data_IF_551643780970
#
_entry.id   IF_551643780970
#
_cell.length_a   1.000
_cell.length_b   1.000
_cell.length_c   1.000
_cell.angle_alpha   90.00
_cell.angle_beta   90.00
_cell.angle_gamma   90.00
#
_symmetry.space_group_name_H-M   'P 1'
#
loop_
_entity.id
_entity.type
_entity.pdbx_description
1 polymer ?
#
# COMPACT_ATOMS: atom_id res chain seq x y z
N UNK A 1 -48.95 -28.47 -22.71
CA UNK A 1 -49.60 -27.75 -21.41
C UNK A 1 -48.45 -27.73 -20.51
N UNK A 2 -47.44 -26.81 -20.18
CA UNK A 2 -46.48 -27.12 -19.14
C UNK A 2 -46.90 -25.86 -17.95
N UNK A 3 -47.82 -26.36 -17.59
CA UNK A 3 -47.74 -25.72 -15.74
C UNK A 3 -46.77 -25.02 -15.35
N UNK A 4 -46.72 -23.48 -14.83
CA UNK A 4 -45.35 -22.90 -14.16
C UNK A 4 -45.84 -22.90 -12.99
N UNK A 5 -44.78 -23.22 -11.58
CA UNK A 5 -45.07 -22.99 -10.20
C UNK A 5 -45.03 -21.98 -9.36
N UNK A 6 -45.73 -21.98 -8.77
CA UNK A 6 -46.84 -20.62 -8.57
C UNK A 6 -45.10 -19.69 -7.45
N UNK A 7 -44.96 -18.56 -7.58
CA UNK A 7 -43.92 -17.51 -7.11
C UNK A 7 -43.85 -17.88 -5.47
N UNK A 8 -44.71 -18.47 -4.97
CA UNK A 8 -44.60 -18.37 -3.65
C UNK A 8 -44.09 -19.47 -3.33
N UNK A 9 -43.83 -20.63 -3.54
CA UNK A 9 -42.52 -21.56 -3.90
C UNK A 9 -41.48 -20.97 -3.78
N UNK A 10 -41.08 -20.19 -4.83
CA UNK A 10 -39.62 -19.79 -5.13
C UNK A 10 -39.37 -18.78 -3.85
N UNK A 11 -39.93 -18.21 -3.40
CA UNK A 11 -40.01 -17.00 -2.23
C UNK A 11 -39.47 -17.91 -0.81
N UNK A 12 -39.66 -19.48 -0.73
CA UNK A 12 -39.65 -20.23 0.79
C UNK A 12 -38.43 -20.84 0.24
N UNK A 13 -38.42 -21.45 -0.70
CA UNK A 13 -36.78 -21.82 -1.10
C UNK A 13 -35.81 -20.84 -0.95
N UNK A 14 -35.78 -19.54 -1.54
CA UNK A 14 -34.81 -18.68 -1.12
C UNK A 14 -34.69 -18.53 0.24
N UNK A 15 -35.88 -18.50 1.09
CA UNK A 15 -35.71 -18.01 1.94
C UNK A 15 -34.61 -18.96 2.83
N UNK A 16 -35.42 -20.72 2.77
CA UNK A 16 -34.21 -21.48 3.15
C UNK A 16 -33.19 -21.98 3.31
N UNK A 17 -32.28 -21.42 1.94
CA UNK A 17 -30.70 -21.59 1.80
C UNK A 17 -30.53 -20.55 2.08
N UNK A 18 -30.68 -19.45 2.92
CA UNK A 18 -29.72 -18.36 3.78
C UNK A 18 -29.84 -18.43 4.66
N UNK A 19 -30.34 -19.49 5.53
CA UNK A 19 -30.59 -20.15 7.15
C UNK A 19 -28.90 -21.20 7.44
N UNK A 20 -28.02 -21.47 7.01
CA UNK A 20 -27.42 -22.19 6.97
C UNK A 20 -25.40 -21.58 6.93
N UNK A 21 -25.72 -20.71 7.02
CA UNK A 21 -23.94 -20.01 7.16
C UNK A 21 -24.27 -18.57 8.14
N UNK A 22 -24.40 -19.26 9.27
CA UNK A 22 -23.85 -18.53 10.81
C UNK A 22 -22.26 -18.22 10.42
N UNK A 23 -22.11 -17.05 9.95
CA UNK A 23 -21.30 -16.21 10.30
C UNK A 23 -21.68 -15.64 11.27
N UNK A 24 -20.97 -15.84 12.77
CA UNK A 24 -20.73 -15.13 13.99
C UNK A 24 -21.14 -13.38 13.41
N UNK A 25 -22.11 -13.35 13.04
CA UNK A 25 -22.43 -11.05 13.25
C UNK A 25 -22.14 -10.55 14.06
N UNK A 26 -20.52 -10.28 14.30
CA UNK A 26 -20.59 -9.48 15.30
C UNK A 26 -21.25 -8.44 15.68
N UNK A 27 -22.32 -8.53 16.69
CA UNK A 27 -22.96 -7.43 17.10
C UNK A 27 -22.49 -6.01 17.46
N UNK A 28 -23.20 -5.30 17.23
CA UNK A 28 -22.32 -3.80 17.15
C UNK A 28 -22.01 -3.46 18.36
N UNK A 29 -22.40 -3.95 19.58
CA UNK A 29 -21.04 -3.57 20.40
C UNK A 29 -20.13 -4.69 20.84
N UNK A 30 -19.68 -5.64 19.92
CA UNK A 30 -18.90 -6.68 20.43
C UNK A 30 -17.89 -5.85 19.72
N UNK A 31 -16.72 -5.58 20.60
CA UNK A 31 -15.20 -5.16 20.03
C UNK A 31 -14.77 -6.71 19.57
N UNK A 32 -13.91 -6.20 18.43
CA UNK A 32 -13.02 -7.31 17.42
C UNK A 32 -11.36 -7.21 18.26
N UNK A 33 -11.53 -8.92 18.69
CA UNK A 33 -10.28 -9.41 18.75
C UNK A 33 -9.30 -9.28 17.77
N UNK A 34 -7.85 -8.27 17.88
CA UNK A 34 -7.18 -8.18 17.18
C UNK A 34 -5.74 -8.52 17.55
N UNK A 35 -5.42 -9.53 16.57
CA UNK A 35 -3.86 -10.18 16.53
C UNK A 35 -2.63 -9.04 16.19
N UNK A 36 -1.93 -8.65 16.79
CA UNK A 36 -1.21 -7.76 16.09
C UNK A 36 0.53 -8.51 15.99
N UNK A 37 0.58 -8.44 14.57
CA UNK A 37 2.27 -9.33 13.81
C UNK A 37 3.09 -8.12 13.30
N UNK A 38 4.51 -8.45 14.00
CA UNK A 38 5.24 -7.12 13.85
C UNK A 38 5.14 -6.06 14.86
N UNK A 39 6.39 -5.63 15.58
CA UNK A 39 6.17 -5.15 17.09
C UNK A 39 7.37 -3.85 16.78
N UNK A 40 8.04 -3.74 15.78
CA UNK A 40 8.27 -2.55 15.53
C UNK A 40 8.09 -1.28 14.67
N UNK A 41 8.90 -0.24 14.52
CA UNK A 41 8.30 1.10 14.48
C UNK A 41 6.99 0.98 14.04
N UNK A 42 6.31 0.90 13.08
CA UNK A 42 5.33 1.08 12.65
C UNK A 42 3.79 0.08 13.66
N UNK A 43 4.34 -1.34 13.89
CA UNK A 43 3.70 -2.27 14.87
C UNK A 43 3.70 -0.94 16.28
N UNK A 44 4.84 -0.66 17.09
CA UNK A 44 4.23 0.12 17.89
C UNK A 44 3.37 1.54 17.81
N UNK A 45 3.31 1.88 16.55
CA UNK A 45 2.12 3.28 15.97
C UNK A 45 0.87 2.52 15.91
N UNK A 46 0.87 1.59 15.78
CA UNK A 46 -0.42 0.63 15.34
C UNK A 46 -1.08 0.18 17.05
N UNK A 47 -0.19 -0.19 17.85
CA UNK A 47 -0.68 -0.55 19.37
C UNK A 47 -0.92 0.48 19.98
N UNK A 48 -0.37 2.05 19.53
CA UNK A 48 -0.90 3.08 20.33
C UNK A 48 -2.94 3.52 19.61
N UNK A 49 -2.80 3.29 18.26
CA UNK A 49 -3.89 3.26 17.53
C UNK A 49 -5.10 2.52 17.95
N UNK A 50 -4.88 1.13 18.52
CA UNK A 50 -5.19 0.17 18.60
C UNK A 50 -5.99 0.53 19.91
N UNK A 51 -5.01 0.58 20.89
CA UNK A 51 -5.51 0.97 22.06
C UNK A 51 -6.59 1.94 22.28
N UNK A 52 -6.19 3.46 21.56
CA UNK A 52 -7.04 4.10 21.87
C UNK A 52 -8.20 4.27 21.09
N UNK A 53 -8.81 3.13 20.43
CA UNK A 53 -9.73 2.43 19.60
C UNK A 53 -10.69 1.20 20.98
N UNK A 54 -10.59 1.46 22.04
CA UNK A 54 -10.88 0.10 23.05
C UNK A 54 -12.25 0.03 22.83
N UNK A 55 -13.10 0.93 22.40
CA UNK A 55 -14.89 0.60 21.86
C UNK A 55 -15.02 -0.48 20.80
N UNK A 56 -13.97 -0.33 19.82
CA UNK A 56 -13.74 -0.79 18.65
C UNK A 56 -13.29 -2.17 18.66
N UNK A 57 -11.99 -2.25 19.07
CA UNK A 57 -11.22 -3.48 19.16
C UNK A 57 -10.99 -3.60 20.29
N UNK A 58 -9.88 -4.93 20.56
CA UNK A 58 -9.07 -5.18 21.93
C UNK A 58 -7.95 -5.96 21.36
N UNK A 59 -6.53 -5.22 21.20
CA UNK A 59 -5.29 -6.27 21.29
C UNK A 59 -5.71 -7.51 21.83
N UNK A 60 -5.82 -8.70 21.58
CA UNK A 60 -5.77 -10.32 22.43
C UNK A 60 -4.84 -11.02 22.32
N UNK A 61 -3.77 -9.96 20.88
CA UNK A 61 -2.30 -10.81 20.83
C UNK A 61 -1.51 -9.98 19.92
N UNK A 62 -0.22 -10.55 20.75
CA UNK A 62 1.14 -9.91 19.83
C UNK A 62 2.05 -10.89 19.66
N UNK A 63 2.61 -10.67 18.60
CA UNK A 63 3.42 -11.58 17.81
C UNK A 63 4.77 -10.85 16.91
N UNK A 64 5.87 -11.24 17.23
CA UNK A 64 7.57 -11.02 16.47
C UNK A 64 8.30 -11.98 16.89
N UNK A 65 9.22 -11.78 16.09
CA UNK A 65 10.49 -13.16 16.00
C UNK A 65 11.41 -12.27 16.99
N UNK A 66 11.33 -10.87 17.47
CA UNK A 66 12.12 -10.50 18.53
C UNK A 66 11.37 -10.43 19.83
N UNK A 67 11.65 -11.02 20.66
CA UNK A 67 11.15 -11.29 22.50
C UNK A 67 11.45 -10.34 23.05
N UNK A 68 12.05 -8.99 22.45
CA UNK A 68 12.53 -7.59 23.63
C UNK A 68 11.40 -6.51 22.82
N UNK A 69 10.92 -6.88 21.30
CA UNK A 69 9.69 -5.89 20.92
C UNK A 69 8.54 -6.89 21.64
N UNK A 70 8.34 -7.63 21.49
CA UNK A 70 7.17 -8.09 21.87
C UNK A 70 7.01 -8.05 23.98
N UNK A 71 7.95 -8.20 24.84
CA UNK A 71 7.97 -7.12 25.78
C UNK A 71 7.94 -5.82 26.05
N UNK A 72 8.15 -4.85 25.05
CA UNK A 72 7.79 -3.89 25.04
C UNK A 72 5.99 -3.23 24.62
N UNK A 73 5.88 -4.29 23.46
CA UNK A 73 4.60 -4.38 23.17
C UNK A 73 2.99 -4.39 24.38
N UNK A 74 3.85 -5.75 25.03
CA UNK A 74 3.06 -6.10 26.30
C UNK A 74 3.17 -5.06 27.61
N UNK A 75 4.51 -4.06 27.48
CA UNK A 75 4.36 -3.44 28.37
C UNK A 75 3.23 -2.31 28.05
N UNK A 76 3.53 -1.68 26.67
CA UNK A 76 2.57 -0.57 26.12
C UNK A 76 1.12 -0.93 26.72
N UNK A 77 0.80 -1.95 26.55
CA UNK A 77 -0.65 -2.38 26.36
C UNK A 77 -0.95 -1.97 27.80
N UNK A 78 -0.18 -3.12 28.56
CA UNK A 78 -0.68 -3.13 29.76
C UNK A 78 -0.78 -2.34 30.94
N UNK A 79 0.00 -0.75 30.78
CA UNK A 79 0.28 0.41 30.75
C UNK A 79 -1.34 1.33 30.01
N UNK A 80 -1.12 1.21 29.34
CA UNK A 80 -2.87 1.52 28.63
C UNK A 80 -4.22 0.97 29.04
N UNK A 81 -4.19 -0.64 29.53
CA UNK A 81 -5.34 -0.75 29.13
C UNK A 81 -5.38 -1.89 30.58
N UNK A 82 -4.41 -1.93 31.48
CA UNK A 82 -4.24 -2.92 32.51
C UNK A 82 -4.67 -4.56 31.96
N UNK A 83 -4.00 -4.50 31.09
CA UNK A 83 -4.38 -6.23 30.24
C UNK A 83 -3.12 -6.71 29.85
N UNK A 84 -3.03 -8.35 29.80
CA UNK A 84 -1.55 -8.64 28.99
C UNK A 84 -2.35 -9.26 28.10
N UNK A 85 -1.86 -9.15 26.56
CA UNK A 85 -2.43 -9.97 25.41
C UNK A 85 -1.75 -11.34 25.44
N UNK A 86 -1.88 -12.38 24.86
CA UNK A 86 -1.24 -13.76 24.71
C UNK A 86 0.26 -13.18 23.42
N UNK A 87 1.03 -13.80 23.83
CA UNK A 87 2.19 -13.70 23.30
C UNK A 87 2.87 -14.53 22.24
N UNK A 88 3.39 -14.71 21.22
CA UNK A 88 4.44 -15.27 20.02
C UNK A 88 4.93 -14.89 19.69
N UNK A 89 5.66 -16.09 19.33
CA UNK A 89 6.97 -15.86 18.68
C UNK A 89 6.77 -16.47 17.18
N UNK A 90 5.76 -16.80 16.69
CA UNK A 90 5.55 -17.29 15.67
C UNK A 90 3.99 -17.39 15.52
N UNK A 91 3.74 -16.34 14.42
CA UNK A 91 2.40 -15.86 13.47
C UNK A 91 1.48 -17.05 13.47
N UNK A 92 2.31 -18.25 12.69
CA UNK A 92 1.25 -19.15 12.29
C UNK A 92 0.56 -20.03 13.73
N UNK A 93 0.97 -19.83 15.28
CA UNK A 93 0.83 -20.08 16.51
C UNK A 93 -0.02 -19.31 16.32
N UNK A 94 -0.64 -17.95 16.39
CA UNK A 94 -1.61 -16.57 16.64
C UNK A 94 -2.66 -17.26 15.87
N UNK A 95 -2.61 -17.74 14.18
CA UNK A 95 -3.80 -17.40 13.58
C UNK A 95 -4.46 -18.93 13.54
N UNK A 96 -3.81 -19.97 14.53
CA UNK A 96 -4.68 -21.16 14.71
C UNK A 96 -5.25 -20.59 16.66
N UNK A 97 -5.34 -19.39 16.90
CA UNK A 97 -6.36 -19.15 17.71
C UNK A 97 -7.84 -18.82 17.31
N UNK A 98 -8.75 -19.20 17.87
CA UNK A 98 -10.29 -18.84 17.59
C UNK A 98 -10.36 -17.60 18.65
N UNK A 99 -9.81 -17.45 19.12
CA UNK A 99 -9.93 -15.79 20.26
C UNK A 99 -9.37 -14.73 19.43
N UNK A 100 -9.63 -15.08 18.24
CA UNK A 100 -8.99 -13.61 17.18
C UNK A 100 -9.69 -13.57 16.38
N UNK A 101 -10.38 -12.29 16.28
CA UNK A 101 -11.51 -12.07 14.91
C UNK A 101 -10.41 -11.58 13.60
N UNK A 102 -9.36 -11.09 13.91
CA UNK A 102 -9.02 -9.97 12.95
C UNK A 102 -7.50 -9.96 13.17
N UNK A 103 -6.75 -10.19 11.87
CA UNK A 103 -4.93 -9.34 12.00
C UNK A 103 -4.55 -8.10 11.66
N UNK A 104 -3.79 -7.44 12.63
CA UNK A 104 -2.85 -6.27 11.59
C UNK A 104 -1.35 -7.12 11.19
N UNK A 105 -1.08 -6.78 10.21
CA UNK A 105 0.24 -6.90 9.56
C UNK A 105 1.53 -6.17 9.70
N UNK A 106 2.28 -5.66 10.47
CA UNK A 106 3.07 -4.57 10.06
C UNK A 106 4.48 -5.09 10.27
N UNK A 107 4.76 -6.30 9.41
CA UNK A 107 6.12 -7.50 9.46
C UNK A 107 6.78 -6.18 8.02
N UNK A 108 8.33 -6.55 8.00
CA UNK A 108 8.76 -6.26 6.59
C UNK A 108 8.19 -6.68 5.45
N UNK A 109 8.61 -5.98 4.05
CA UNK A 109 7.15 -6.10 3.24
C UNK A 109 7.59 -7.83 2.32
N UNK A 110 8.40 -8.64 2.40
CA UNK A 110 8.74 -9.91 2.24
C UNK A 110 7.32 -11.21 3.20
N UNK A 111 7.33 -10.19 4.34
CA UNK A 111 6.21 -10.99 5.06
C UNK A 111 4.64 -10.98 4.46
N UNK A 112 4.87 -9.71 3.54
CA UNK A 112 3.24 -9.33 4.17
C UNK A 112 2.39 -10.23 3.11
N UNK A 113 2.59 -10.87 2.40
CA UNK A 113 1.59 -11.95 0.92
C UNK A 113 1.28 -12.94 2.08
N UNK A 114 2.58 -13.99 2.18
CA UNK A 114 2.14 -14.97 2.86
C UNK A 114 1.74 -14.76 4.18
N UNK A 115 1.93 -14.09 4.89
CA UNK A 115 1.16 -13.90 6.26
C UNK A 115 -0.14 -13.36 6.14
N UNK A 116 -0.67 -12.45 5.63
CA UNK A 116 -2.36 -12.48 4.71
C UNK A 116 -2.85 -13.75 4.23
N UNK A 117 -2.24 -14.34 3.57
CA UNK A 117 -3.14 -15.23 2.69
C UNK A 117 -2.99 -16.27 3.86
N UNK A 118 -1.76 -16.61 4.83
CA UNK A 118 -1.89 -18.03 5.89
C UNK A 118 -3.37 -16.85 6.84
N UNK A 119 -3.29 -16.11 7.30
CA UNK A 119 -4.29 -15.15 8.17
C UNK A 119 -5.81 -15.36 7.24
N UNK A 120 -6.03 -15.52 6.21
CA UNK A 120 -6.93 -15.55 5.49
C UNK A 120 -7.58 -17.30 5.01
N UNK A 121 -6.60 -17.85 5.09
CA UNK A 121 -6.97 -19.30 5.27
C UNK A 121 -7.08 -19.76 6.80
N UNK A 122 -6.83 -19.29 8.05
CA UNK A 122 -7.39 -19.42 9.05
C UNK A 122 -8.60 -19.00 9.66
N UNK A 123 -8.93 -18.22 8.65
CA UNK A 123 -10.52 -17.43 9.16
C UNK A 123 -10.25 -15.98 9.35
N UNK A 124 -9.25 -15.42 9.37
CA UNK A 124 -8.88 -13.75 10.05
C UNK A 124 -9.46 -12.69 8.78
N UNK A 125 -9.84 -11.80 9.33
CA UNK A 125 -9.90 -10.29 8.78
C UNK A 125 -8.39 -9.94 8.57
N UNK A 126 -7.74 -9.03 7.69
CA UNK A 126 -6.62 -8.27 7.60
C UNK A 126 -6.43 -7.13 7.61
N UNK A 127 -5.62 -6.86 8.28
CA UNK A 127 -5.40 -4.91 7.96
C UNK A 127 -3.60 -5.72 7.67
N UNK A 128 -3.17 -5.01 6.42
CA UNK A 128 -1.87 -5.12 6.25
C UNK A 128 -1.20 -4.19 5.81
N UNK A 129 -0.21 -3.67 5.94
CA UNK A 129 0.64 -2.44 6.08
C UNK A 129 1.37 -2.57 4.62
N UNK A 130 0.93 -1.49 4.06
CA UNK A 130 1.96 -1.08 2.73
C UNK A 130 3.39 -1.15 2.73
N UNK A 131 4.11 -1.09 1.43
CA UNK A 131 3.41 -1.92 0.21
C UNK A 131 2.75 -3.22 0.40
N UNK A 132 1.91 -3.43 -0.36
CA UNK A 132 0.92 -4.68 -0.25
C UNK A 132 1.61 -6.33 0.11
N UNK A 133 3.03 -6.17 -0.94
CA UNK A 133 3.36 -7.25 -0.89
C UNK A 133 4.49 -6.82 -1.57
N UNK A 134 5.33 -7.74 -1.62
CA UNK A 134 6.90 -7.60 -2.05
C UNK A 134 7.20 -7.73 -3.57
N UNK A 135 6.46 -8.66 -4.83
CA UNK A 135 6.82 -9.00 -6.10
C UNK A 135 5.00 -8.97 -6.65
N UNK A 136 4.53 -8.88 -7.32
CA UNK A 136 3.38 -8.92 -8.20
C UNK A 136 3.32 -10.18 -8.33
N UNK A 137 3.54 -11.37 -8.16
CA UNK A 137 2.50 -12.47 -8.08
C UNK A 137 1.95 -12.76 -6.68
N UNK A 138 2.61 -12.50 -5.53
CA UNK A 138 2.41 -12.18 -4.77
C UNK A 138 1.11 -11.31 -4.14
N UNK A 139 1.25 -9.81 -5.04
CA UNK A 139 0.20 -9.20 -4.97
C UNK A 139 -1.33 -9.79 -5.33
N UNK A 140 -1.05 -10.82 -6.98
CA UNK A 140 -2.10 -11.85 -7.23
C UNK A 140 -2.88 -12.53 -6.26
N UNK A 141 -1.80 -13.41 -5.59
CA UNK A 141 -2.50 -14.12 -4.64
C UNK A 141 -3.08 -13.64 -3.42
N UNK A 142 -2.17 -12.80 -2.78
CA UNK A 142 -3.35 -12.21 -1.87
C UNK A 142 -4.74 -12.01 -1.90
N UNK A 143 -5.46 -11.37 -3.58
CA UNK A 143 -6.38 -10.65 -4.02
C UNK A 143 -7.10 -11.95 -4.19
N UNK A 144 -6.52 -13.10 -4.77
CA UNK A 144 -7.02 -14.59 -4.39
C UNK A 144 -7.59 -15.02 -3.24
N UNK A 145 -7.04 -14.98 -2.29
CA UNK A 145 -6.55 -15.26 -0.79
C UNK A 145 -8.10 -14.86 -0.13
N UNK A 146 -8.21 -13.34 -0.40
CA UNK A 146 -8.84 -12.49 -0.04
C UNK A 146 -10.26 -13.08 -0.52
N UNK A 147 -10.49 -13.64 -1.58
CA UNK A 147 -12.01 -13.88 -2.65
C UNK A 147 -12.43 -15.48 -2.22
N UNK A 148 -11.56 -15.87 -2.19
CA UNK A 148 -11.65 -17.46 -1.56
C UNK A 148 -12.15 -17.57 -0.75
N UNK A 149 -11.52 -17.10 0.67
CA UNK A 149 -11.89 -16.95 1.69
C UNK A 149 -12.59 -16.04 2.54
N UNK A 150 -13.38 -14.80 2.00
CA UNK A 150 -14.38 -14.71 1.87
C UNK A 150 -14.03 -13.41 2.82
N UNK A 151 -12.53 -12.57 3.49
CA UNK A 151 -11.63 -12.11 4.19
C UNK A 151 -11.96 -10.62 4.12
N UNK A 152 -12.44 -9.89 4.76
CA UNK A 152 -11.48 -8.31 4.71
C UNK A 152 -10.22 -7.82 4.43
N UNK A 153 -10.05 -7.29 3.75
CA UNK A 153 -8.43 -7.85 3.85
C UNK A 153 -8.02 -6.22 3.14
N UNK A 154 -7.31 -5.00 4.05
CA UNK A 154 -7.16 -3.23 3.91
C UNK A 154 -5.67 -3.46 3.57
N UNK A 155 -5.14 -2.77 2.99
CA UNK A 155 -3.95 -2.85 2.54
C UNK A 155 -3.72 -1.21 3.64
N UNK A 156 -2.47 -0.61 4.50
CA UNK A 156 -2.31 0.54 5.18
C UNK A 156 -2.07 1.31 4.09
N UNK A 157 -3.15 2.21 3.30
CA UNK A 157 -2.58 2.97 2.31
C UNK A 157 -3.69 3.84 2.69
N UNK A 158 -3.02 5.00 3.72
CA UNK A 158 -3.73 5.59 4.52
C UNK A 158 -4.77 6.91 4.21
N UNK A 159 -3.99 7.58 3.08
CA UNK A 159 -3.92 8.35 2.42
C UNK A 159 -5.40 8.70 1.82
N UNK A 160 -5.97 7.70 1.46
CA UNK A 160 -7.27 7.05 0.74
C UNK A 160 -8.35 7.63 2.10
N UNK A 161 -8.05 7.58 3.01
CA UNK A 161 -9.18 8.01 4.20
C UNK A 161 -8.92 9.73 4.82
N UNK A 162 -8.08 10.44 3.93
CA UNK A 162 -7.52 11.96 4.02
C UNK A 162 -8.20 12.84 3.90
N UNK A 163 -9.25 13.23 4.15
CA UNK A 163 -10.81 14.50 3.67
C UNK A 163 -9.88 15.07 1.87
N UNK A 164 -9.02 15.79 2.60
CA UNK A 164 -8.32 16.46 1.67
C UNK A 164 -7.78 15.59 0.15
N UNK A 165 -7.32 14.42 0.29
CA UNK A 165 -6.59 13.65 -0.26
C UNK A 165 -8.48 13.03 -1.56
N UNK A 166 -9.02 12.57 -0.87
CA UNK A 166 -10.32 12.42 -1.30
C UNK A 166 -11.20 13.74 -2.08
N UNK A 167 -11.15 14.59 -1.40
CA UNK A 167 -11.30 15.95 -2.19
C UNK A 167 -10.72 16.01 -3.65
N UNK A 168 -9.73 15.55 -3.39
CA UNK A 168 -8.70 16.10 -4.67
C UNK A 168 -8.92 14.94 -5.68
N UNK A 169 -9.68 14.01 -5.24
CA UNK A 169 -9.89 13.06 -6.26
C UNK A 169 -11.05 13.02 -6.75
N UNK A 170 -12.34 13.79 -5.60
CA UNK A 170 -13.50 14.37 -6.18
C UNK A 170 -13.59 15.57 -7.51
N UNK A 171 -12.41 16.46 -7.00
CA UNK A 171 -12.56 17.27 -7.94
C UNK A 171 -12.10 16.94 -9.70
N UNK A 172 -10.79 16.01 -9.54
CA UNK A 172 -10.66 15.59 -10.83
C UNK A 172 -11.47 14.57 -11.56
N UNK A 173 -12.29 13.87 -10.99
CA UNK A 173 -13.87 13.20 -11.16
C UNK A 173 -14.58 14.47 -11.60
N UNK A 174 -14.92 15.52 -10.98
CA UNK A 174 -15.75 16.47 -11.48
C UNK A 174 -15.32 17.38 -12.98
N UNK A 175 -13.91 17.04 -13.50
CA UNK A 175 -13.58 17.36 -14.50
C UNK A 175 -13.39 19.10 -13.94
N UNK A 176 -12.23 19.79 -12.68
CA UNK A 176 -11.96 20.91 -12.06
C UNK A 176 -10.96 21.39 -12.81
N UNK A 177 -9.82 20.43 -13.75
CA UNK A 177 -8.75 20.60 -14.51
C UNK A 177 -9.01 20.59 -16.16
N UNK A 178 -10.15 19.96 -16.40
CA UNK A 178 -10.46 19.45 -18.11
C UNK A 178 -9.85 17.95 -17.98
N UNK A 179 -9.47 17.06 -18.81
CA UNK A 179 -9.08 16.14 -18.91
C UNK A 179 -7.60 15.91 -19.02
N UNK A 180 -7.70 14.71 -17.80
CA UNK A 180 -6.62 14.57 -17.17
C UNK A 180 -5.39 14.10 -17.71
N UNK A 181 -4.53 14.74 -18.37
CA UNK A 181 -3.24 13.56 -19.32
C UNK A 181 -2.17 13.01 -19.07
N UNK A 182 -1.47 13.98 -17.61
CA UNK A 182 -0.61 13.38 -17.02
C UNK A 182 -1.06 13.88 -15.30
N UNK A 183 -0.31 12.70 -14.69
CA UNK A 183 0.15 12.86 -13.32
C UNK A 183 1.40 12.24 -12.75
N UNK A 184 2.17 13.19 -12.12
CA UNK A 184 3.84 13.15 -11.58
C UNK A 184 3.06 12.84 -9.55
N UNK A 185 3.92 12.30 -10.08
CA UNK A 185 3.93 11.52 -7.81
C UNK A 185 5.76 11.36 -7.51
N UNK A 186 5.44 12.32 -6.39
CA UNK A 186 6.87 13.04 -6.05
C UNK A 186 7.03 12.33 -4.60
N UNK A 187 8.08 11.38 -4.30
CA UNK A 187 8.60 11.13 -3.10
C UNK A 187 9.90 11.61 -3.10
N UNK A 188 10.35 12.92 -1.96
CA UNK A 188 11.28 13.17 -1.77
C UNK A 188 11.66 13.51 -0.69
N UNK A 189 12.40 12.16 0.14
CA UNK A 189 12.20 11.81 1.86
C UNK A 189 13.98 11.79 1.45
N UNK A 190 14.01 12.79 2.63
CA UNK A 190 15.68 12.44 2.85
C UNK A 190 16.05 11.46 3.78
N UNK A 191 16.94 10.81 3.37
CA UNK A 191 17.96 9.72 3.55
C UNK A 191 19.14 10.34 3.90
N UNK A 192 19.72 9.24 5.11
CA UNK A 192 21.43 8.88 5.20
C UNK A 192 21.63 7.83 4.48
N UNK A 193 23.06 7.57 4.56
CA UNK A 193 23.67 6.02 4.15
C UNK A 193 23.81 5.22 5.85
N UNK A 194 23.05 3.95 5.00
CA UNK A 194 22.95 2.98 6.23
C UNK A 194 24.63 2.68 6.46
N UNK A 195 25.91 3.19 5.69
CA UNK A 195 27.40 2.63 5.99
C UNK A 195 27.53 1.20 5.84
N UNK A 196 28.48 0.50 6.33
CA UNK A 196 28.97 -1.03 6.43
C UNK A 196 29.00 -1.32 7.44
N UNK A 197 27.88 -2.76 7.58
CA UNK A 197 27.86 -3.08 9.11
C UNK A 197 28.50 -4.92 8.52
N UNK A 198 29.03 -5.71 9.17
CA UNK A 198 30.00 -6.77 9.35
C UNK A 198 28.62 -7.97 9.15
N UNK A 199 28.54 -9.03 8.76
CA UNK A 199 27.72 -10.29 9.57
C UNK A 199 28.66 -9.86 10.93
N UNK A 200 27.21 -10.63 11.59
CA UNK A 200 27.71 -10.81 13.39
C UNK A 200 26.89 -11.99 14.02
N UNK A 201 26.98 -12.63 15.00
CA UNK A 201 26.16 -13.59 15.84
C UNK A 201 24.55 -13.03 15.31
N UNK A 202 23.59 -13.55 15.68
CA UNK A 202 22.27 -12.77 15.94
C UNK A 202 22.25 -13.02 17.10
N UNK A 203 21.28 -12.08 17.54
CA UNK A 203 21.57 -11.27 19.29
C UNK A 203 20.75 -12.22 19.57
N UNK A 204 20.49 -12.28 21.09
CA UNK A 204 19.78 -13.21 21.68
C UNK A 204 18.29 -12.99 22.11
N UNK A 205 17.50 -14.19 21.41
CA UNK A 205 16.02 -13.54 22.06
C UNK A 205 15.55 -12.82 20.52
N UNK A 206 16.18 -12.98 19.32
CA UNK A 206 15.69 -13.35 17.99
C UNK A 206 15.97 -14.21 17.01
N UNK A 207 14.30 -14.59 16.57
CA UNK A 207 14.67 -15.66 15.61
C UNK A 207 14.69 -15.30 13.93
N UNK A 208 16.10 -15.05 13.78
CA UNK A 208 16.64 -14.80 12.66
C UNK A 208 15.75 -15.48 11.60
N UNK A 209 15.76 -16.48 11.36
CA UNK A 209 15.27 -17.39 10.22
C UNK A 209 14.00 -17.47 10.12
N UNK A 210 13.00 -17.26 10.77
CA UNK A 210 11.68 -16.59 10.83
C UNK A 210 11.68 -14.88 10.43
N UNK A 211 12.56 -14.27 10.56
CA UNK A 211 12.87 -12.75 10.15
C UNK A 211 13.02 -12.89 8.55
N UNK A 212 13.65 -13.92 8.15
CA UNK A 212 13.87 -13.86 6.56
C UNK A 212 12.81 -14.79 6.19
N UNK A 213 12.13 -16.14 6.77
CA UNK A 213 11.10 -16.07 6.12
C UNK A 213 11.34 -16.62 4.57
N UNK A 214 10.24 -15.61 3.65
CA UNK A 214 10.34 -16.10 2.42
C UNK A 214 11.42 -15.72 1.41
N UNK A 215 11.94 -14.73 2.22
CA UNK A 215 13.94 -14.31 1.55
C UNK A 215 14.37 -15.16 1.56
N UNK A 216 15.52 -15.10 0.88
CA UNK A 216 16.80 -16.33 0.71
C UNK A 216 17.40 -15.89 2.05
N UNK A 217 18.26 -17.40 2.37
CA UNK A 217 18.92 -17.16 3.47
C UNK A 217 20.47 -16.18 3.68
N UNK A 218 20.60 -15.30 4.57
CA UNK A 218 21.84 -14.41 4.20
C UNK A 218 22.12 -14.48 6.17
N UNK A 219 23.68 -14.20 5.96
CA UNK A 219 23.66 -14.03 7.79
C UNK A 219 23.44 -13.08 8.22
N UNK A 220 23.09 -12.58 9.71
CA UNK A 220 22.90 -11.70 10.36
C UNK A 220 23.70 -10.49 10.30
N UNK A 221 22.97 -9.29 10.12
CA UNK A 221 23.89 -7.99 9.73
C UNK A 221 22.69 -6.89 10.71
N UNK A 222 23.28 -5.94 11.56
CA UNK A 222 23.00 -4.96 11.86
C UNK A 222 21.93 -4.01 10.84
N UNK A 223 22.74 -3.62 9.73
CA UNK A 223 22.30 -3.17 7.84
C UNK A 223 20.66 -4.01 7.66
N UNK A 224 20.92 -5.29 7.71
CA UNK A 224 19.84 -5.87 7.42
C UNK A 224 18.36 -6.24 8.65
N UNK A 225 18.51 -5.72 9.11
CA UNK A 225 17.56 -5.64 10.28
C UNK A 225 16.98 -3.97 10.67
N UNK A 226 16.10 -4.64 11.43
CA UNK A 226 15.61 -3.49 12.06
C UNK A 226 14.51 -2.50 10.74
N UNK A 227 15.06 -0.99 10.70
CA UNK A 227 13.99 -0.01 9.34
C UNK A 227 15.03 -0.33 8.38
N UNK A 228 16.26 -0.55 8.46
CA UNK A 228 17.45 -0.60 7.09
C UNK A 228 16.88 -1.71 5.99
N UNK A 229 16.40 -3.13 6.50
CA UNK A 229 15.56 -4.04 5.64
C UNK A 229 14.63 -3.86 4.45
N UNK A 230 14.57 -2.39 4.62
CA UNK A 230 13.33 -1.55 3.23
C UNK A 230 15.20 -1.66 2.31
N UNK A 231 16.00 -1.41 2.73
CA UNK A 231 17.02 -1.13 1.23
C UNK A 231 17.91 -2.83 0.93
N UNK A 232 16.97 -3.42 1.14
CA UNK A 232 17.93 -4.71 0.65
C UNK A 232 16.75 -5.34 -0.57
N UNK A 233 17.10 -6.06 -1.75
CA UNK A 233 15.82 -6.08 -2.59
C UNK A 233 15.48 -7.60 -2.17
N UNK A 234 15.89 -8.20 -1.47
CA UNK A 234 15.19 -9.82 -0.51
C UNK A 234 14.40 -9.78 0.40
N UNK A 235 14.27 -8.37 0.99
CA UNK A 235 13.30 -7.88 2.44
C UNK A 235 12.66 -6.60 1.91
N UNK A 236 13.08 -5.50 1.14
CA UNK A 236 12.33 -4.59 1.11
C UNK A 236 12.36 -4.32 -0.62
N UNK A 237 11.75 -2.78 -1.09
CA UNK A 237 11.54 -2.64 -2.49
C UNK A 237 12.28 -1.51 -2.73
N UNK A 238 13.39 -0.73 -1.31
CA UNK A 238 13.65 0.76 -1.74
C UNK A 238 12.39 1.82 -1.48
N UNK A 239 12.72 2.69 -1.58
CA UNK A 239 12.07 3.99 -1.05
C UNK A 239 10.84 4.08 -2.12
N UNK A 240 10.87 3.55 -3.48
CA UNK A 240 9.40 3.60 -3.83
C UNK A 240 8.50 2.64 -4.03
N UNK A 241 8.87 1.96 -2.78
CA UNK A 241 7.54 0.82 -2.09
C UNK A 241 7.84 1.24 -0.68
N UNK A 242 8.52 1.88 -0.20
CA UNK A 242 8.44 2.27 1.11
C UNK A 242 7.99 3.73 1.68
N UNK A 243 7.91 4.43 1.00
CA UNK A 243 7.04 5.72 1.47
C UNK A 243 5.93 6.04 -0.57
N UNK A 244 6.98 5.53 -1.46
CA UNK A 244 6.27 6.20 -2.10
C UNK A 244 4.95 5.63 -2.64
N UNK A 245 4.90 3.76 -2.38
CA UNK A 245 4.26 3.36 -2.99
C UNK A 245 1.98 4.51 -2.30
N UNK A 246 2.79 5.11 -1.69
CA UNK A 246 1.31 6.22 -0.64
C UNK A 246 1.25 7.21 -2.34
N UNK A 247 2.06 8.02 -3.14
CA UNK A 247 1.83 8.63 -4.03
C UNK A 247 1.56 8.07 -5.38
N UNK A 248 2.15 6.97 -5.41
CA UNK A 248 1.86 5.70 -6.36
C UNK A 248 0.36 5.92 -6.50
N UNK A 249 -0.10 5.49 -5.03
CA UNK A 249 -1.67 4.87 -5.31
C UNK A 249 -2.47 5.94 -5.53
N UNK A 250 -2.08 7.34 -5.22
CA UNK A 250 -3.04 8.92 -5.53
C UNK A 250 -2.45 8.68 -6.66
N UNK A 251 -1.81 9.03 -7.25
CA UNK A 251 -1.68 9.15 -9.34
C UNK A 251 -2.31 8.38 -9.77
N UNK A 252 -2.58 6.72 -9.22
CA UNK A 252 -3.04 6.16 -10.16
C UNK A 252 -4.95 6.21 -9.97
N UNK A 253 -5.08 6.64 -8.49
CA UNK A 253 -6.58 7.04 -8.15
C UNK A 253 -6.93 8.24 -8.99
N UNK A 254 -5.82 9.25 -8.97
CA UNK A 254 -6.56 10.71 -9.65
C UNK A 254 -6.35 10.64 -11.75
N UNK A 255 -5.61 9.78 -12.06
CA UNK A 255 -5.87 9.48 -13.20
C UNK A 255 -7.04 8.30 -13.42
N UNK A 256 -7.58 7.87 -12.41
CA UNK A 256 -8.69 7.09 -12.92
C UNK A 256 -8.44 5.36 -13.21
N UNK A 257 -7.26 5.07 -13.45
CA UNK A 257 -6.82 3.66 -13.96
C UNK A 257 -6.24 2.68 -13.43
N UNK A 258 -7.50 1.63 -13.39
CA UNK A 258 -7.60 0.18 -13.10
C UNK A 258 -6.77 -0.77 -14.21
N UNK A 259 -5.94 -0.47 -14.77
CA UNK A 259 -5.34 -1.42 -15.97
C UNK A 259 -3.78 -1.38 -15.96
N UNK A 260 -3.19 -2.32 -16.74
CA UNK A 260 -1.99 -1.76 -16.66
C UNK A 260 -1.09 -0.96 -17.88
N UNK A 261 -0.29 -0.14 -17.99
CA UNK A 261 0.78 0.66 -18.60
C UNK A 261 0.52 -0.37 -20.03
N UNK A 262 0.95 0.52 -21.23
CA UNK A 262 1.32 -0.07 -22.46
C UNK A 262 3.11 -0.28 -21.73
N UNK A 263 3.58 0.75 -20.95
CA UNK A 263 5.30 0.73 -21.35
C UNK A 263 5.04 1.07 -19.80
N UNK A 264 6.55 0.35 -19.19
CA UNK A 264 7.27 1.47 -17.85
C UNK A 264 9.39 1.09 -18.88
N UNK A 265 9.45 2.18 -18.07
CA UNK A 265 10.74 3.13 -18.11
C UNK A 265 11.13 3.27 -17.10
N UNK A 266 12.16 2.97 -16.36
CA UNK A 266 12.73 3.39 -15.14
C UNK A 266 14.38 3.31 -15.07
N UNK A 267 14.43 4.85 -14.59
CA UNK A 267 16.13 4.89 -14.61
C UNK A 267 16.11 5.57 -12.90
N UNK A 268 18.03 5.37 -13.01
CA UNK A 268 18.08 5.73 -11.01
C UNK A 268 19.69 5.23 -10.82
N UNK A 269 19.95 5.38 -10.13
CA UNK A 269 21.18 4.74 -9.14
C UNK A 269 21.23 4.83 -8.17
N UNK A 270 22.15 4.57 -7.31
CA UNK A 270 22.80 4.77 -5.69
C UNK A 270 24.03 5.75 -5.79
N UNK A 271 23.67 6.82 -5.94
CA UNK A 271 24.35 8.72 -6.18
C UNK A 271 25.01 8.48 -4.96
N UNK A 272 26.15 9.19 -4.45
CA UNK A 272 27.10 9.81 -4.09
C UNK A 272 27.34 9.18 -2.61
N UNK A 273 26.74 8.01 -2.20
CA UNK A 273 26.70 7.09 -0.83
C UNK A 273 27.76 5.48 -1.42
N UNK A 274 28.42 5.30 -0.95
CA UNK A 274 29.07 3.61 -0.77
C UNK A 274 28.57 3.14 0.63
N UNK A 275 27.84 2.25 0.61
CA UNK A 275 27.21 1.53 1.52
C UNK A 275 26.54 0.50 1.59
N UNK A 276 26.05 -0.30 2.34
CA UNK A 276 25.41 -1.95 2.20
C UNK A 276 23.68 -1.96 1.37
N UNK A 277 23.23 -0.42 1.26
CA UNK A 277 21.81 -0.46 0.46
C UNK A 277 21.92 -1.17 -0.87
N UNK A 278 21.32 -2.03 -1.36
CA UNK A 278 21.14 -2.53 -2.70
C UNK A 278 20.31 -1.63 -3.45
N UNK A 279 19.08 -0.77 -3.08
CA UNK A 279 18.09 -0.02 -3.85
C UNK A 279 18.69 1.07 -4.56
N UNK A 280 18.09 1.77 -5.49
CA UNK A 280 18.14 3.79 -5.37
C UNK A 280 17.99 4.50 -4.86
N UNK A 281 18.81 5.23 -4.43
CA UNK A 281 18.23 6.53 -3.39
C UNK A 281 18.00 7.75 -4.49
N UNK A 282 17.78 7.33 -5.92
CA UNK A 282 17.22 8.25 -6.91
C UNK A 282 16.75 7.19 -7.83
N UNK A 283 15.58 7.59 -8.31
CA UNK A 283 15.01 6.57 -9.18
C UNK A 283 13.52 7.60 -10.00
N UNK A 284 13.87 7.54 -11.59
CA UNK A 284 12.87 8.17 -12.07
C UNK A 284 11.91 7.07 -13.04
N UNK A 285 10.63 7.20 -13.27
CA UNK A 285 10.20 6.11 -13.62
C UNK A 285 8.99 6.75 -14.57
N UNK A 286 8.66 6.18 -15.97
CA UNK A 286 7.40 6.64 -16.45
C UNK A 286 6.92 5.29 -17.01
N UNK A 287 5.63 5.61 -16.52
CA UNK A 287 4.40 5.04 -17.31
C UNK A 287 3.19 5.41 -18.22
N UNK A 288 3.78 5.12 -19.35
CA UNK A 288 2.56 5.11 -20.38
C UNK A 288 1.46 4.07 -20.57
N UNK A 289 0.51 4.92 -20.67
CA UNK A 289 -1.39 4.37 -21.04
C UNK A 289 -1.72 4.51 -22.27
N UNK A 290 -0.78 4.97 -23.16
CA UNK A 290 -1.48 5.70 -24.75
C UNK A 290 -2.24 6.85 -24.74
N UNK A 291 -2.74 7.53 -23.74
CA UNK A 291 -3.66 8.79 -23.73
C UNK A 291 -3.41 9.37 -22.85
N UNK A 292 -2.94 8.94 -21.78
CA UNK A 292 -2.12 9.49 -20.47
C UNK A 292 -0.68 9.22 -20.09
N UNK A 293 -0.13 9.70 -19.31
CA UNK A 293 1.67 9.44 -18.68
C UNK A 293 1.49 9.52 -17.13
N UNK A 294 2.29 8.85 -16.58
CA UNK A 294 1.96 8.81 -15.01
C UNK A 294 3.91 9.06 -14.72
N UNK A 295 4.70 9.93 -14.58
CA UNK A 295 5.78 9.84 -14.08
C UNK A 295 5.85 9.88 -11.99
N UNK A 296 7.07 8.86 -12.06
CA UNK A 296 7.60 9.08 -10.42
C UNK A 296 8.43 9.41 -10.66
N UNK A 297 8.80 10.31 -9.28
CA UNK A 297 10.46 10.68 -8.76
C UNK A 297 10.76 10.61 -7.25
N UNK A 298 11.60 9.46 -7.09
CA UNK A 298 12.17 9.30 -5.85
C UNK A 298 13.29 9.83 -5.63
N UNK A 299 13.77 10.77 -4.68
CA UNK A 299 14.97 11.54 -3.95
C UNK A 299 15.01 11.30 -3.15
N UNK A 300 16.97 10.58 -2.81
CA UNK A 300 16.75 10.52 -1.21
C UNK A 300 17.99 11.65 -1.08
N UNK A 301 18.55 12.31 -1.85
CA UNK A 301 19.54 13.19 -1.40
C UNK A 301 18.77 14.82 -1.39
N UNK A 302 19.68 15.81 -0.86
CA UNK A 302 19.09 16.64 -0.57
C UNK A 302 18.50 17.39 -2.34
N UNK A 303 17.49 17.80 -2.69
CA UNK A 303 15.92 18.35 -3.58
C UNK A 303 15.67 19.42 -3.35
N UNK A 304 15.30 20.22 -4.30
CA UNK A 304 13.78 21.73 -4.48
C UNK A 304 12.76 20.79 -3.85
N UNK A 305 12.15 20.60 -3.54
CA UNK A 305 10.29 20.62 -2.94
C UNK A 305 9.44 21.31 -4.43
N UNK A 306 8.81 20.71 -5.07
CA UNK A 306 7.27 21.06 -5.66
C UNK A 306 6.86 20.87 -5.13
N UNK A 307 5.34 21.65 -5.82
CA UNK A 307 3.76 21.86 -5.55
C UNK A 307 4.14 22.73 -4.28
N UNK A 308 3.27 22.32 -3.60
CA UNK A 308 2.44 23.40 -2.38
C UNK A 308 3.77 23.61 -1.30
N UNK A 309 4.42 22.87 -1.03
CA UNK A 309 5.57 23.01 0.25
C UNK A 309 6.33 24.10 0.24
N UNK A 310 6.70 24.44 -1.24
CA UNK A 310 7.55 25.41 -0.71
C UNK A 310 9.24 25.37 -0.39
N UNK A 311 10.42 26.00 -0.22
CA UNK A 311 11.48 25.86 0.41
C UNK A 311 11.32 25.32 2.03
N UNK A 312 10.39 24.91 2.39
CA UNK A 312 9.67 24.38 3.89
C UNK A 312 10.19 23.03 5.12
N UNK A 313 11.07 22.46 4.03
CA UNK A 313 12.37 21.47 4.54
C UNK A 313 12.57 20.52 3.86
N UNK A 314 13.02 19.31 4.13
CA UNK A 314 14.37 18.75 3.12
C UNK A 314 13.27 17.62 2.95
N UNK A 315 11.93 16.99 3.16
CA UNK A 315 11.21 15.89 2.77
C UNK A 315 9.76 17.40 1.85
N UNK A 316 9.52 16.42 0.57
CA UNK A 316 7.86 16.54 0.05
C UNK A 316 7.76 15.26 -0.57
N UNK A 317 6.54 15.02 -0.52
CA UNK A 317 5.96 13.88 -0.50
C UNK A 317 4.40 14.82 -1.43
N UNK A 318 4.08 14.14 -2.45
CA UNK A 318 2.70 14.47 -3.08
C UNK A 318 2.58 14.28 -4.75
N UNK A 319 1.87 14.56 -5.34
CA UNK A 319 1.15 14.62 -6.55
C UNK A 319 0.68 15.66 -6.86
N UNK A 320 1.05 15.88 -8.05
CA UNK A 320 0.66 16.66 -9.30
C UNK A 320 0.00 16.31 -10.65
N UNK A 321 -1.48 16.85 -10.83
CA UNK A 321 -2.41 16.47 -11.71
C UNK A 321 -2.16 17.37 -12.75
N UNK A 322 -1.95 17.24 -14.08
CA UNK A 322 -2.40 18.07 -15.07
C UNK A 322 -3.02 17.95 -16.24
N UNK A 323 -4.08 18.68 -16.39
CA UNK A 323 -5.38 18.45 -17.08
C UNK A 323 -5.08 19.87 -18.69
N UNK A 324 -6.20 19.22 -19.40
CA UNK A 324 -6.46 20.10 -20.64
C UNK A 324 -6.80 21.93 -19.90
N UNK A 325 -7.03 22.18 -18.75
CA UNK A 325 -7.74 23.13 -18.23
C UNK A 325 -6.94 23.84 -17.04
N UNK A 326 -5.61 23.03 -16.81
CA UNK A 326 -5.13 23.98 -15.53
C UNK A 326 -3.97 22.04 -14.84
N UNK A 327 -3.70 22.67 -13.94
CA UNK A 327 -3.61 21.40 -12.57
C UNK A 327 -3.50 21.24 -11.30
N UNK A 328 -3.89 20.62 -10.74
CA UNK A 328 -4.25 20.13 -9.35
C UNK A 328 -2.87 19.99 -8.46
N UNK A 329 -2.29 20.15 -7.41
CA UNK A 329 -1.21 19.74 -6.26
C UNK A 329 -2.22 19.36 -5.50
N UNK A 330 -1.70 18.32 -4.65
CA UNK A 330 -1.77 17.80 -3.44
C UNK A 330 -0.98 17.07 -2.90
N UNK A 331 -0.80 17.54 -1.73
CA UNK A 331 0.01 17.07 -0.52
C UNK A 331 -0.22 16.96 1.07
N UNK A 332 0.82 16.79 1.56
CA UNK A 332 0.57 16.71 3.13
C UNK A 332 -0.25 18.06 3.68
N UNK A 333 0.43 19.30 2.94
CA UNK A 333 -0.74 20.43 3.07
C UNK A 333 -1.86 20.92 3.05
N UNK A 334 -2.35 19.85 1.93
CA UNK A 334 -3.40 20.34 1.22
C UNK A 334 -3.67 20.02 0.05
N UNK A 335 -4.79 20.78 -0.89
CA UNK A 335 -5.66 20.84 -2.54
C UNK A 335 -5.45 21.83 -2.68
N UNK A 336 -5.01 22.27 -3.40
CA UNK A 336 -5.09 23.42 -4.61
C UNK A 336 -5.04 23.46 -6.19
N UNK A 337 -6.18 23.83 -6.71
CA UNK A 337 -6.40 24.06 -8.03
C UNK A 337 -6.17 25.05 -8.95
N UNK A 338 -5.65 25.21 -10.08
CA UNK A 338 -5.33 25.99 -11.13
C UNK A 338 -5.86 25.84 -12.49
N UNK A 339 -6.42 27.36 -12.76
CA UNK A 339 -6.94 26.94 -13.80
C UNK A 339 -6.02 27.67 -14.79
N UNK A 340 -5.58 27.95 -16.45
CA UNK A 340 -5.59 28.54 -17.13
C UNK A 340 -6.63 29.71 -17.58
N UNK A 341 -6.02 30.47 -17.66
CA UNK A 341 -7.07 31.93 -18.37
C UNK A 341 -6.84 31.83 -19.36
N UNK A 342 -5.96 31.12 -20.44
CA UNK A 342 -6.42 30.54 -21.92
C UNK A 342 -7.72 29.70 -21.73
N UNK A 343 -8.62 29.13 -20.77
CA UNK A 343 -9.49 28.18 -21.22
C UNK A 343 -8.93 27.03 -21.44
N UNK A 344 -9.84 25.95 -21.99
CA UNK A 344 -9.86 24.79 -22.75
C UNK A 344 -8.79 24.50 -23.91
N UNK A 345 -7.59 24.50 -23.94
CA UNK A 345 -6.78 24.16 -25.12
C UNK A 345 -7.01 22.94 -26.09
N UNK A 346 -8.33 21.87 -25.82
CA UNK A 346 -8.53 20.80 -26.11
C UNK A 346 -9.02 21.45 -27.85
N UNK A 347 -10.10 22.12 -27.95
CA UNK A 347 -10.83 22.29 -28.73
C UNK A 347 -10.05 22.91 -30.59
N UNK A 348 -10.55 22.68 -31.79
CA UNK A 348 -10.46 23.02 -32.62
C UNK A 348 -10.13 24.96 -32.83
N UNK A 349 -10.77 25.32 -32.13
CA UNK A 349 -10.75 27.23 -32.21
C UNK A 349 -9.23 27.55 -31.05
N UNK A 350 -8.52 26.96 -30.94
CA UNK A 350 -7.46 26.88 -29.98
C UNK A 350 -6.14 26.57 -31.08
N UNK A 351 -6.52 26.80 -32.44
CA UNK A 351 -5.44 26.77 -33.41
C UNK A 351 -4.68 27.67 -34.01
N UNK A 352 -3.23 27.90 -33.54
CA UNK A 352 -3.05 29.13 -34.10
C UNK A 352 -2.41 30.22 -32.73
N UNK A 353 -3.04 29.99 -31.69
CA UNK A 353 -2.42 30.89 -31.12
C UNK A 353 -1.55 30.61 -30.15
N UNK A 354 -0.70 31.42 -30.76
CA UNK A 354 0.74 31.28 -29.41
C UNK A 354 -0.21 31.75 -28.28
N UNK A 355 0.06 30.70 -26.93
CA UNK A 355 -0.38 31.11 -25.54
C UNK A 355 0.30 31.94 -25.23
N UNK A 356 2.17 32.37 -25.66
CA UNK A 356 2.53 33.21 -25.42
C UNK A 356 2.95 33.66 -24.14
N UNK A 357 3.40 34.76 -23.54
CA UNK A 357 3.45 35.25 -22.15
C UNK A 357 2.51 35.73 -21.43
N UNK A 358 0.98 35.93 -21.84
CA UNK A 358 0.09 36.25 -21.14
C UNK A 358 -0.91 35.29 -20.51
N UNK A 359 -0.30 34.05 -20.72
CA UNK A 359 -1.41 33.01 -19.91
C UNK A 359 -0.81 33.32 -17.98
N UNK A 360 -1.47 33.10 -18.16
CA UNK A 360 -1.81 33.08 -16.44
C UNK A 360 -2.15 31.81 -15.38
N UNK A 361 -2.15 31.40 -14.54
CA UNK A 361 -2.81 30.22 -13.74
C UNK A 361 -3.33 31.51 -12.27
N UNK A 362 -4.62 30.87 -12.70
CA UNK A 362 -5.53 31.45 -11.17
C UNK A 362 -5.81 30.20 -10.73
N UNK A 363 -5.82 30.55 -8.92
CA UNK A 363 -6.21 29.40 -7.72
C UNK A 363 -7.66 29.18 -7.98
N UNK A 364 -8.13 28.80 -8.26
CA UNK A 364 -9.68 28.23 -8.33
C UNK A 364 -10.39 27.59 -7.22
N UNK A 365 -9.34 26.88 -6.22
CA UNK A 365 -10.01 25.76 -5.23
C UNK A 365 -9.06 25.68 -4.32
N UNK A 366 -8.93 25.75 -2.95
CA UNK A 366 -8.36 25.28 -2.28
C UNK A 366 -9.34 24.63 -0.95
N UNK A 367 -7.77 23.44 -0.56
CA UNK A 367 -8.46 23.16 0.79
C UNK A 367 -7.12 22.47 2.06
N UNK A 368 -6.72 23.06 2.85
CA UNK A 368 -6.19 22.75 3.97
C UNK A 368 -6.07 21.28 4.10
N UNK A 369 -4.86 20.66 4.55
CA UNK A 369 -5.06 19.55 5.44
C UNK A 369 -5.36 19.94 6.82
N UNK A 370 -6.32 19.21 7.56
CA UNK A 370 -6.35 19.39 9.49
C UNK A 370 -5.47 18.96 10.22
N UNK A 371 -4.84 17.31 9.65
CA UNK A 371 -3.98 16.54 9.83
C UNK A 371 -3.79 15.64 9.53
N UNK A 372 -3.11 14.25 9.67
CA UNK A 372 -2.69 12.99 8.69
C UNK A 372 -3.33 12.55 10.18
N UNK A 373 -4.47 12.26 10.31
CA UNK A 373 -5.12 11.30 11.47
C UNK A 373 -5.41 10.12 10.96
N UNK A 374 -4.70 8.72 11.24
CA UNK A 374 -4.84 7.45 10.22
C UNK A 374 -6.37 6.84 10.87
N UNK A 375 -6.94 7.28 12.08
CA UNK A 375 -8.15 6.83 12.72
C UNK A 375 -9.35 6.26 11.96
N UNK A 376 -9.64 7.10 10.33
CA UNK A 376 -10.64 7.06 10.06
C UNK A 376 -10.37 5.78 8.76
N UNK A 377 -9.44 5.69 8.84
CA UNK A 377 -8.67 4.64 8.04
C UNK A 377 -9.21 3.14 8.77
N UNK A 378 -8.17 3.09 10.34
CA UNK A 378 -8.93 1.72 11.05
C UNK A 378 -10.15 1.65 11.23
N UNK A 379 -11.09 2.88 11.49
CA UNK A 379 -12.34 2.60 11.49
C UNK A 379 -13.01 1.67 10.48
N UNK A 380 -12.56 2.27 9.03
CA UNK A 380 -13.11 2.07 7.88
C UNK A 380 -12.79 0.34 7.42
N UNK A 381 -11.91 -0.05 8.35
CA UNK A 381 -11.53 -1.36 8.29
C UNK A 381 -12.49 -2.43 9.55
N UNK A 382 -12.60 -1.80 10.72
CA UNK A 382 -14.00 -2.48 11.47
C UNK A 382 -15.02 -2.32 11.17
N UNK A 383 -16.06 -0.92 10.50
CA UNK A 383 -16.55 -1.18 9.42
C UNK A 383 -16.87 -2.39 8.91
N UNK A 384 -16.10 -2.31 7.89
CA UNK A 384 -15.82 -3.56 6.79
C UNK A 384 -15.77 -4.99 6.78
N UNK A 385 -15.08 -5.26 8.43
CA UNK A 385 -15.36 -6.63 9.08
C UNK A 385 -16.77 -6.43 9.45
N UNK A 386 -17.21 -5.54 10.34
CA UNK A 386 -18.86 -5.65 10.86
C UNK A 386 -19.94 -6.13 9.61
N UNK A 387 -19.74 -5.52 8.94
CA UNK A 387 -20.96 -5.52 7.69
C UNK A 387 -20.61 -6.47 6.81
N UNK A 388 -19.54 -7.34 7.03
CA UNK A 388 -19.15 -8.45 5.96
C UNK A 388 -19.24 -7.84 4.58
N UNK A 389 -18.42 -6.72 4.57
CA UNK A 389 -18.55 -5.95 3.07
C UNK A 389 -17.09 -5.31 2.55
N UNK A 390 -16.34 -6.06 1.95
CA UNK A 390 -15.14 -5.47 1.40
C UNK A 390 -15.12 -4.31 0.31
N UNK A 391 -16.19 -4.72 -0.12
CA UNK A 391 -16.65 -2.78 -1.26
C UNK A 391 -16.51 -1.58 -0.22
N UNK A 392 -16.74 -1.86 1.21
CA UNK A 392 -16.63 -0.53 1.85
C UNK A 392 -15.37 -0.23 2.51
N UNK A 393 -13.93 -0.61 1.99
CA UNK A 393 -12.65 -0.70 2.28
C UNK A 393 -12.12 0.55 1.45
N UNK A 394 -11.67 1.21 1.80
CA UNK A 394 -10.96 2.78 1.19
C UNK A 394 -9.97 2.14 0.48
N UNK A 395 -9.20 1.18 1.19
CA UNK A 395 -8.07 0.81 0.33
C UNK A 395 -8.41 -0.86 0.53
N UNK A 396 -8.92 -1.44 -0.09
CA UNK A 396 -9.37 -2.56 -0.40
C UNK A 396 -8.13 -3.55 -0.82
N UNK A 397 -7.62 -4.80 -0.99
CA UNK A 397 -6.66 -5.70 -1.22
C UNK A 397 -6.11 -4.96 -2.79
N UNK A 398 -7.16 -5.26 -3.81
CA UNK A 398 -6.84 -5.16 -4.98
C UNK A 398 -6.45 -3.78 -5.49
N UNK A 399 -6.91 -2.90 -4.56
CA UNK A 399 -6.48 -1.26 -5.06
C UNK A 399 -5.16 -1.31 -4.10
N UNK A 400 -4.54 -1.71 -3.54
CA UNK A 400 -3.70 -1.59 -2.54
C UNK A 400 -2.24 -2.81 -3.58
N UNK A 401 -2.98 -3.56 -4.05
CA UNK A 401 -2.03 -4.77 -4.81
C UNK A 401 -1.50 -4.10 -5.78
N UNK A 402 -2.45 -3.49 -6.50
CA UNK A 402 -1.90 -2.40 -7.76
C UNK A 402 -1.28 -1.77 -7.50
N UNK A 403 -0.98 -0.61 -6.77
CA UNK A 403 0.00 0.06 -6.33
C UNK A 403 0.80 -0.15 -5.64
N UNK A 404 1.08 -1.41 -5.49
CA UNK A 404 2.45 -2.22 -4.97
C UNK A 404 3.12 -2.96 -6.12
N UNK A 405 2.38 -3.46 -7.47
CA UNK A 405 2.63 -4.04 -8.51
C UNK A 405 3.13 -2.71 -9.54
N UNK A 406 2.83 -1.94 -9.26
CA UNK A 406 3.50 -0.53 -10.39
C UNK A 406 4.81 -0.32 -9.52
N UNK A 407 4.66 0.01 -8.39
CA UNK A 407 6.51 -0.12 -7.80
C UNK A 407 7.06 -0.96 -7.84
N UNK A 408 6.88 -2.24 -8.23
CA UNK A 408 7.68 -3.74 -9.09
C UNK A 408 7.83 -3.66 -10.14
N UNK A 409 6.94 -2.79 -11.36
CA UNK A 409 7.24 -2.58 -12.48
C UNK A 409 8.21 -1.92 -12.72
N UNK A 410 8.12 -0.50 -12.07
CA UNK A 410 9.49 0.33 -12.16
C UNK A 410 10.74 -0.63 -11.87
N UNK A 411 10.69 -1.01 -9.76
CA UNK A 411 12.19 -1.45 -9.85
C UNK A 411 12.57 -2.76 -10.83
N UNK A 412 11.71 -3.48 -11.63
CA UNK A 412 11.86 -4.87 -12.66
C UNK A 412 13.02 -4.06 -13.75
N UNK A 413 11.85 -2.61 -14.10
CA UNK A 413 12.35 -1.74 -15.39
C UNK A 413 14.04 -1.48 -14.89
N UNK A 414 14.17 -0.81 -13.92
CA UNK A 414 15.43 -0.44 -13.11
C UNK A 414 16.72 -1.24 -13.18
N UNK A 415 15.79 -2.33 -12.66
CA UNK A 415 17.31 -3.85 -12.41
C UNK A 415 17.60 -4.42 -13.71
N UNK A 416 16.41 -4.50 -14.96
CA UNK A 416 16.66 -4.77 -16.37
C UNK A 416 17.40 -4.07 -16.53
N UNK A 417 17.55 -2.84 -16.59
CA UNK A 417 18.45 -1.37 -17.77
C UNK A 417 17.35 -1.37 -18.72
N UNK A 418 15.50 -1.57 -18.88
CA UNK A 418 15.45 -1.60 -20.29
C UNK A 418 13.89 -1.19 -19.99
N UNK A 419 13.13 -0.57 -20.97
CA UNK A 419 11.88 -0.65 -20.76
C UNK A 419 11.19 -1.92 -21.18
N UNK A 420 10.03 -1.70 -20.32
CA UNK A 420 9.25 -2.91 -20.30
C UNK A 420 8.08 -2.87 -21.29
N UNK A 421 7.68 -3.60 -22.41
CA UNK A 421 6.30 -3.33 -22.58
C UNK A 421 5.08 -4.36 -22.42
N UNK A 422 3.95 -4.06 -21.92
CA UNK A 422 3.60 -4.65 -21.51
C UNK A 422 2.07 -5.04 -21.76
N UNK A 423 1.46 -6.34 -21.94
CA UNK A 423 -0.04 -6.72 -22.21
C UNK A 423 -0.58 -5.95 -21.34
N UNK A 424 -1.37 -4.81 -21.53
CA UNK A 424 -2.62 -4.28 -20.71
C UNK A 424 -3.43 -5.32 -20.30
N UNK A 425 -4.09 -5.95 -20.94
CA UNK A 425 -4.60 -7.01 -20.18
C UNK A 425 -4.51 -8.04 -19.18
N UNK A 426 -3.39 -8.29 -19.43
CA UNK A 426 -2.78 -9.71 -18.40
C UNK A 426 -1.90 -8.87 -17.73
N UNK A 427 -0.98 -8.01 -17.68
CA UNK A 427 -0.25 -7.32 -17.05
C UNK A 427 1.27 -8.16 -17.50
N UNK A 428 1.38 -9.27 -18.01
CA UNK A 428 2.82 -9.42 -18.48
C UNK A 428 3.57 -8.91 -19.34
N UNK A 429 4.97 -9.34 -18.94
CA UNK A 429 5.82 -8.65 -19.89
C UNK A 429 6.25 -8.84 -21.62
N UNK A 430 5.74 -8.41 -22.50
CA UNK A 430 6.24 -8.69 -23.29
C UNK A 430 7.69 -9.13 -24.08
N UNK A 431 7.82 -10.32 -24.93
CA UNK A 431 9.23 -10.88 -25.08
C UNK A 431 10.24 -10.76 -24.19
N UNK A 432 9.77 -10.57 -23.07
CA UNK A 432 10.90 -10.68 -22.06
C UNK A 432 10.85 -11.77 -20.79
N UNK A 433 11.27 -12.53 -20.43
CA UNK A 433 11.48 -13.50 -19.38
C UNK A 433 12.58 -13.27 -18.64
N UNK A 434 13.45 -12.17 -18.74
CA UNK A 434 14.01 -12.22 -17.36
C UNK A 434 13.46 -11.07 -16.71
N UNK A 435 12.45 -10.05 -17.17
CA UNK A 435 12.00 -9.21 -16.71
C UNK A 435 10.64 -10.38 -16.24
N UNK A 436 9.54 -10.89 -17.13
CA UNK A 436 8.70 -11.64 -16.29
C UNK A 436 9.60 -12.73 -14.82
N UNK A 437 10.31 -13.01 -15.01
CA UNK A 437 11.01 -14.00 -13.83
C UNK A 437 10.76 -13.25 -12.83
N UNK A 438 11.24 -11.60 -12.59
CA UNK A 438 10.92 -10.65 -11.53
C UNK A 438 9.88 -10.53 -11.34
N UNK A 439 8.53 -10.64 -11.73
CA UNK A 439 7.23 -11.00 -11.60
C UNK A 439 6.82 -11.66 -10.44
N UNK A 440 8.05 -12.68 -9.91
CA UNK A 440 7.48 -13.26 -8.65
C UNK A 440 9.12 -13.63 -8.03
N UNK A 441 9.37 -14.64 -7.40
CA UNK A 441 10.37 -14.94 -7.28
C UNK A 441 10.71 -16.68 -6.45
N UNK A 442 12.19 -16.70 -6.26
CA UNK A 442 12.33 -17.99 -5.45
C UNK A 442 12.20 -17.89 -3.95
N UNK A 443 11.54 -18.78 -3.41
CA UNK A 443 11.37 -18.38 -2.60
C UNK A 443 11.90 -19.87 -1.73
N UNK A 444 12.34 -19.43 -0.26
CA UNK A 444 12.87 -20.17 1.34
C UNK A 444 11.87 -20.92 1.29
N UNK A 445 11.95 -22.36 1.09
CA UNK A 445 10.86 -23.30 1.57
C UNK A 445 11.49 -23.01 3.26
N UNK A 446 10.26 -24.06 4.18
CA UNK A 446 9.33 -23.86 3.80
C UNK A 446 8.08 -22.91 3.55
N UNK A 447 9.05 -21.70 3.72
CA UNK A 447 7.97 -20.02 3.26
C UNK A 447 7.59 -19.60 1.81
N UNK A 448 6.73 -21.07 1.13
CA UNK A 448 6.60 -20.72 -0.17
C UNK A 448 5.42 -19.85 -0.28
N UNK A 449 5.30 -18.74 -0.77
CA UNK A 449 3.88 -18.27 -1.48
C UNK A 449 2.73 -18.90 -2.27
N UNK A 450 1.91 -19.77 -2.21
CA UNK A 450 0.86 -20.71 -2.70
C UNK A 450 0.37 -20.24 -3.63
N UNK A 451 -0.07 -20.90 -4.60
CA UNK A 451 -0.87 -20.26 -5.60
C UNK A 451 -2.48 -20.39 -5.07
N UNK A 452 -3.06 -19.81 -4.95
CA UNK A 452 -4.78 -19.88 -3.91
C UNK A 452 -5.83 -20.49 -5.33
#
# INVERSE_FOLDING_TARGET
MFTIPARRQFVQAAAAAIATARFPILGANDRIQLGQVGLGGRGTDHIKFYTSLDSDCRIAAVCDVNQAARERAIATIRKAKNYDPKEYGDMRKMFESKDIDAVSITTPNHWHALAAIWACQAGKDVYVEKPASHNIFESQQMVAAARKYKRMVQVGSQSRSLPHKMRAIELLSQGAIGQVYHARALCFRRRFSIGHAPDEPVPPGLDWDLFLGPAQWKPYSKNKFAYNWHWFWDTGNGDIGNQGVHEMDIALWGLGRTGWPAAVSSTGGKFVWKDDQETPNTQQTTFDFGDAEMTFDVRNLPTLPEGLGGLKGPNYVGNIFFGSQGFLVVDHSGVEVYKSTAGDISGEEARGASAGNKEKYEKVAEEKAKNEDTTPHMMNFFEAVRKRDYKLLHAEIEIGARSAAFCHLANTSYRVGRTLRMNQSTGRILADEEANSMLTRNYRKPYVVPEV
#
